data_IF_883813866318
#
_entry.id   IF_883813866318
#
_cell.length_a   1.000
_cell.length_b   1.000
_cell.length_c   1.000
_cell.angle_alpha   90.00
_cell.angle_beta   90.00
_cell.angle_gamma   90.00
#
_symmetry.space_group_name_H-M   'P 1'
#
loop_
_entity.id
_entity.type
_entity.pdbx_description
1 polymer ?
#
# COMPACT_ATOMS: atom_id res chain seq x y z
N UNK A 1 -20.93 -78.06 2.82
CA UNK A 1 -21.06 -76.63 3.66
C UNK A 1 -19.86 -76.31 3.00
N UNK A 2 -20.32 -75.99 1.98
CA UNK A 2 -19.24 -74.79 1.06
C UNK A 2 -19.94 -74.18 -0.40
N UNK A 3 -20.14 -72.73 0.18
CA UNK A 3 -21.17 -72.66 -1.00
C UNK A 3 -21.30 -70.86 -0.32
N UNK A 4 -20.58 -70.17 0.36
CA UNK A 4 -21.10 -69.40 0.87
C UNK A 4 -20.00 -68.38 0.39
N UNK A 5 -19.34 -68.42 0.80
CA UNK A 5 -17.89 -67.37 0.80
C UNK A 5 -17.03 -66.81 -0.45
N UNK A 6 -17.57 -66.92 -1.80
CA UNK A 6 -16.90 -66.88 -3.28
C UNK A 6 -18.09 -65.85 -3.70
N UNK A 7 -19.49 -65.79 -3.36
CA UNK A 7 -20.58 -64.31 -4.09
C UNK A 7 -19.82 -63.18 -3.72
N UNK A 8 -19.78 -63.13 -2.14
CA UNK A 8 -19.30 -61.79 -1.27
C UNK A 8 -18.37 -60.80 -1.60
N UNK A 9 -17.15 -61.84 -2.29
CA UNK A 9 -15.75 -61.09 -2.92
C UNK A 9 -15.57 -60.75 -4.21
N UNK A 10 -16.82 -60.77 -5.28
CA UNK A 10 -17.49 -60.64 -6.22
C UNK A 10 -18.04 -59.12 -6.17
N UNK A 11 -18.92 -59.19 -5.69
CA UNK A 11 -19.78 -57.70 -5.22
C UNK A 11 -18.79 -56.94 -4.87
N UNK A 12 -18.29 -57.05 -3.75
CA UNK A 12 -16.81 -55.85 -3.07
C UNK A 12 -16.21 -55.24 -3.87
N UNK A 13 -15.80 -56.21 -5.25
CA UNK A 13 -14.57 -55.97 -6.20
C UNK A 13 -15.64 -54.89 -7.34
N UNK A 14 -17.01 -55.40 -7.77
CA UNK A 14 -17.50 -54.61 -8.52
C UNK A 14 -17.99 -53.21 -8.17
N UNK A 15 -18.31 -52.91 -7.02
CA UNK A 15 -18.61 -51.85 -6.04
C UNK A 15 -17.19 -50.90 -6.29
N UNK A 16 -16.29 -51.30 -5.46
CA UNK A 16 -14.98 -51.10 -5.44
C UNK A 16 -14.45 -50.12 -6.90
N UNK A 17 -14.85 -50.96 -7.82
CA UNK A 17 -14.49 -50.23 -9.33
C UNK A 17 -15.24 -49.54 -9.77
N UNK A 18 -16.61 -49.19 -9.75
CA UNK A 18 -17.16 -48.12 -9.88
C UNK A 18 -17.43 -46.66 -9.21
N UNK A 19 -17.02 -47.39 -7.91
CA UNK A 19 -16.75 -45.89 -7.10
C UNK A 19 -15.14 -45.13 -7.40
N UNK A 20 -14.35 -46.10 -7.56
CA UNK A 20 -12.87 -45.42 -8.34
C UNK A 20 -12.98 -44.65 -9.70
N UNK A 21 -13.77 -45.24 -10.34
CA UNK A 21 -14.17 -44.73 -11.75
C UNK A 21 -15.22 -43.21 -11.43
N UNK A 22 -16.03 -43.41 -10.58
CA UNK A 22 -17.20 -42.03 -10.50
C UNK A 22 -15.97 -41.20 -10.05
N UNK A 23 -15.30 -41.49 -8.72
CA UNK A 23 -14.23 -40.01 -7.88
C UNK A 23 -13.57 -39.94 -9.27
N UNK A 24 -12.72 -40.85 -9.62
CA UNK A 24 -11.86 -40.08 -10.64
C UNK A 24 -12.51 -39.03 -11.78
N UNK A 25 -13.93 -39.63 -12.81
CA UNK A 25 -14.61 -38.47 -13.29
C UNK A 25 -14.92 -37.39 -12.52
N UNK A 26 -15.40 -37.54 -11.16
CA UNK A 26 -15.47 -35.93 -10.43
C UNK A 26 -14.57 -34.95 -10.18
N UNK A 27 -13.10 -35.64 -9.89
CA UNK A 27 -11.86 -34.97 -9.82
C UNK A 27 -11.63 -34.23 -11.21
N UNK A 28 -11.99 -34.58 -12.13
CA UNK A 28 -11.25 -34.84 -13.68
C UNK A 28 -12.29 -33.33 -14.02
N UNK A 29 -13.74 -33.44 -13.66
CA UNK A 29 -14.27 -32.24 -13.90
C UNK A 29 -14.30 -31.47 -13.16
N UNK A 30 -14.10 -31.53 -11.79
CA UNK A 30 -13.59 -30.36 -11.04
C UNK A 30 -12.68 -29.42 -11.11
N UNK A 31 -11.52 -30.13 -11.95
CA UNK A 31 -10.66 -29.46 -12.82
C UNK A 31 -10.56 -28.51 -13.86
N UNK A 32 -11.64 -28.65 -14.37
CA UNK A 32 -11.73 -28.08 -15.47
C UNK A 32 -12.98 -26.54 -15.41
N UNK A 33 -13.24 -26.63 -14.28
CA UNK A 33 -14.45 -25.80 -13.97
C UNK A 33 -14.02 -24.77 -13.01
N UNK A 34 -12.09 -24.44 -12.30
CA UNK A 34 -12.31 -23.31 -11.65
C UNK A 34 -11.87 -22.03 -12.48
N UNK A 35 -12.83 -21.14 -12.49
CA UNK A 35 -12.03 -20.03 -13.21
C UNK A 35 -10.94 -19.59 -12.92
N UNK A 36 -10.21 -19.87 -14.44
CA UNK A 36 -9.22 -18.97 -13.98
C UNK A 36 -8.53 -17.69 -13.84
N UNK A 37 -8.99 -16.77 -13.15
CA UNK A 37 -8.84 -15.95 -12.23
C UNK A 37 -8.51 -15.17 -13.47
N UNK A 38 -8.74 -13.97 -14.41
CA UNK A 38 -8.03 -13.64 -15.23
C UNK A 38 -7.18 -12.44 -14.93
N UNK A 39 -5.73 -13.03 -14.57
CA UNK A 39 -5.19 -12.12 -14.87
C UNK A 39 -4.89 -11.39 -16.04
N UNK A 40 -5.71 -10.23 -15.89
CA UNK A 40 -5.81 -9.44 -17.57
C UNK A 40 -4.68 -8.44 -17.76
N UNK A 41 -3.73 -9.53 -18.30
CA UNK A 41 -2.60 -8.66 -18.64
C UNK A 41 -2.94 -7.64 -19.83
N UNK A 42 -2.76 -6.43 -20.02
CA UNK A 42 -3.57 -5.63 -20.78
C UNK A 42 -2.57 -5.68 -22.05
N UNK A 43 -2.81 -6.94 -22.95
CA UNK A 43 -1.81 -7.02 -24.18
C UNK A 43 -2.40 -6.13 -25.53
N UNK A 44 -1.95 -5.34 -25.86
CA UNK A 44 -2.15 -4.33 -26.64
C UNK A 44 -3.15 -4.80 -27.66
N UNK A 45 -4.30 -4.35 -27.66
CA UNK A 45 -5.48 -4.44 -29.10
C UNK A 45 -6.47 -3.02 -28.22
N UNK A 46 -6.56 -2.17 -29.10
CA UNK A 46 -7.41 -0.84 -29.02
C UNK A 46 -7.83 -0.91 -27.45
N UNK A 47 -7.54 0.43 -26.79
CA UNK A 47 -7.72 1.65 -25.71
C UNK A 47 -9.25 1.13 -25.25
N UNK A 48 -9.15 -0.24 -24.43
CA UNK A 48 -9.89 -0.38 -23.10
C UNK A 48 -9.26 -0.42 -21.89
N UNK A 49 -10.10 0.72 -21.70
CA UNK A 49 -10.44 1.18 -20.34
C UNK A 49 -9.36 0.33 -19.41
N UNK A 50 -8.60 0.19 -19.24
CA UNK A 50 -7.50 -0.47 -17.98
C UNK A 50 -7.59 0.49 -17.21
N UNK A 51 -8.51 0.72 -15.84
CA UNK A 51 -8.20 1.42 -14.72
C UNK A 51 -6.65 2.06 -14.33
N UNK A 52 -6.70 3.24 -14.76
CA UNK A 52 -4.99 3.41 -13.69
C UNK A 52 -4.62 2.93 -12.48
N UNK A 53 -3.45 2.47 -12.38
CA UNK A 53 -2.54 1.70 -11.38
C UNK A 53 -1.71 2.31 -11.04
N UNK A 54 -1.45 2.53 -9.62
CA UNK A 54 0.06 2.45 -8.78
C UNK A 54 1.03 1.50 -9.72
N UNK A 55 2.05 2.55 -9.99
CA UNK A 55 3.33 1.84 -10.58
C UNK A 55 3.55 0.93 -9.22
N UNK A 56 4.77 -0.62 -9.53
CA UNK A 56 4.93 -1.65 -8.94
C UNK A 56 5.78 -0.77 -7.66
N UNK A 57 5.34 -1.41 -6.74
CA UNK A 57 5.86 -0.82 -5.11
C UNK A 57 5.30 -0.12 -4.19
N UNK A 58 4.43 1.07 -5.33
CA UNK A 58 2.90 1.56 -4.36
C UNK A 58 1.78 1.36 -4.06
N UNK A 59 1.26 1.88 -3.26
CA UNK A 59 0.00 1.52 -2.56
C UNK A 59 -1.30 2.93 -2.99
N UNK A 60 -2.07 2.22 -3.63
CA UNK A 60 -2.87 3.07 -4.15
C UNK A 60 -3.71 3.31 -2.91
N UNK A 61 -4.34 4.60 -3.06
CA UNK A 61 -5.24 5.68 -2.28
C UNK A 61 -6.07 6.24 -2.92
N UNK A 62 -7.48 6.54 -3.65
CA UNK A 62 -8.14 7.30 -4.37
C UNK A 62 -7.14 6.86 -5.72
N UNK A 63 -7.41 8.28 -6.38
CA UNK A 63 -6.59 8.65 -7.46
C UNK A 63 -5.15 8.94 -7.11
N UNK A 64 -4.02 8.95 -6.06
CA UNK A 64 -3.02 8.61 -5.68
C UNK A 64 -2.31 7.53 -5.13
N UNK A 65 -0.46 7.36 -5.52
CA UNK A 65 -0.29 6.65 -5.62
C UNK A 65 0.98 6.95 -4.17
N UNK A 66 1.20 5.94 -2.73
CA UNK A 66 1.67 6.28 -1.88
C UNK A 66 2.58 5.58 -1.52
N UNK A 67 4.09 5.32 -1.37
CA UNK A 67 5.67 4.65 -1.13
C UNK A 67 6.02 4.46 0.25
N UNK A 68 6.47 4.18 1.37
CA UNK A 68 7.28 4.18 2.32
C UNK A 68 8.64 4.19 1.61
N UNK A 69 9.16 4.83 2.49
CA UNK A 69 10.60 4.67 2.79
C UNK A 69 11.61 4.47 4.07
N UNK A 70 12.01 3.32 4.40
CA UNK A 70 12.66 3.40 5.78
C UNK A 70 14.06 3.86 6.01
N UNK A 71 15.15 3.71 5.13
CA UNK A 71 16.31 4.67 4.75
C UNK A 71 15.70 5.84 5.23
N UNK A 72 16.39 6.66 6.46
CA UNK A 72 16.09 7.93 6.91
C UNK A 72 17.29 8.90 5.93
N UNK A 73 17.15 10.15 5.26
CA UNK A 73 17.05 10.79 4.98
C UNK A 73 17.02 12.77 5.35
N UNK A 74 17.43 13.81 4.98
CA UNK A 74 17.21 15.13 5.16
C UNK A 74 16.27 14.97 4.57
N UNK A 75 15.25 15.91 4.73
CA UNK A 75 13.78 16.12 4.24
C UNK A 75 14.13 16.93 2.67
N UNK A 76 14.91 17.43 2.42
CA UNK A 76 15.57 17.92 1.04
C UNK A 76 16.15 16.65 0.25
N UNK A 77 16.80 15.90 0.87
CA UNK A 77 17.42 14.61 0.16
C UNK A 77 16.67 13.56 -0.23
N UNK A 78 15.38 13.85 0.80
CA UNK A 78 14.28 12.72 0.55
C UNK A 78 13.00 13.58 -0.54
N UNK A 79 12.92 14.85 -0.24
CA UNK A 79 12.40 15.46 -1.59
C UNK A 79 12.73 15.28 -3.43
N UNK A 80 14.34 14.98 -2.86
CA UNK A 80 14.85 14.94 -4.22
C UNK A 80 15.03 13.29 -5.19
N UNK A 81 14.89 12.68 -3.94
CA UNK A 81 15.05 11.04 -4.07
C UNK A 81 13.36 10.58 -4.63
N UNK A 82 12.02 11.09 -4.12
CA UNK A 82 10.88 11.49 -4.56
C UNK A 82 10.99 11.80 -5.80
N UNK A 83 11.47 12.97 -5.76
CA UNK A 83 11.10 13.24 -7.30
C UNK A 83 12.02 12.61 -8.32
N UNK A 84 12.85 11.68 -7.90
CA UNK A 84 13.75 11.07 -9.20
C UNK A 84 12.77 9.61 -9.25
N UNK A 85 12.22 9.38 -8.70
CA UNK A 85 11.11 8.07 -9.17
C UNK A 85 9.38 8.67 -9.61
N UNK A 86 9.36 10.11 -9.84
CA UNK A 86 8.53 10.49 -10.14
C UNK A 86 6.84 10.90 -9.74
N UNK A 87 7.82 11.25 -7.83
CA UNK A 87 6.49 11.66 -7.22
C UNK A 87 7.39 12.67 -6.36
N UNK A 88 6.73 12.96 -5.44
CA UNK A 88 7.34 14.24 -4.57
C UNK A 88 7.11 14.12 -2.70
N UNK A 89 7.93 14.18 -1.63
CA UNK A 89 7.19 13.96 -0.63
C UNK A 89 5.91 14.15 -0.44
N UNK A 90 4.90 12.97 0.06
CA UNK A 90 3.94 12.86 -0.04
C UNK A 90 3.10 14.24 1.14
N UNK A 91 1.93 15.01 -0.15
CA UNK A 91 0.61 16.39 1.08
C UNK A 91 -0.24 15.18 1.20
N UNK A 92 -1.07 15.61 2.23
CA UNK A 92 -1.96 15.32 2.66
C UNK A 92 -3.13 16.33 2.64
N UNK A 93 -4.51 15.76 2.18
CA UNK A 93 -5.24 16.63 1.98
C UNK A 93 -6.54 16.05 2.50
N UNK A 94 -6.98 15.49 3.52
CA UNK A 94 -7.98 14.54 4.51
C UNK A 94 -7.19 13.80 5.62
N UNK A 95 -8.18 14.24 6.65
CA UNK A 95 -8.17 12.80 7.60
C UNK A 95 -8.61 11.36 7.25
N UNK A 96 -8.92 10.80 6.09
CA UNK A 96 -8.55 9.99 5.88
C UNK A 96 -7.17 9.71 4.42
N UNK A 97 -6.70 10.28 4.16
CA UNK A 97 -5.33 10.10 3.75
C UNK A 97 -4.17 10.05 4.58
N UNK A 98 -4.92 11.11 5.37
CA UNK A 98 -3.53 10.90 7.12
C UNK A 98 -3.62 9.83 7.32
N UNK A 99 -5.31 8.96 8.03
CA UNK A 99 -5.19 7.74 8.64
C UNK A 99 -4.76 6.54 7.59
N UNK A 100 -4.95 6.88 6.12
CA UNK A 100 -4.10 5.96 5.39
C UNK A 100 -2.19 6.01 5.11
N UNK A 101 -1.65 7.19 5.76
CA UNK A 101 -0.24 7.15 5.72
C UNK A 101 0.39 7.03 6.71
N UNK A 102 -0.35 7.05 7.58
CA UNK A 102 -0.26 6.76 9.00
C UNK A 102 -0.08 5.13 9.42
N UNK A 103 -0.93 4.48 8.86
CA UNK A 103 -1.12 3.32 8.98
C UNK A 103 -0.27 2.42 8.20
N UNK A 104 -0.11 3.28 6.82
CA UNK A 104 1.43 2.33 6.02
C UNK A 104 2.39 2.09 6.58
N UNK A 105 3.15 3.51 7.21
CA UNK A 105 4.19 3.78 8.18
C UNK A 105 4.48 2.70 9.14
N UNK A 106 3.05 2.90 10.25
CA UNK A 106 2.73 1.78 11.36
C UNK A 106 3.11 0.30 11.05
N UNK A 107 2.58 -0.31 9.38
CA UNK A 107 2.83 -1.51 9.32
C UNK A 107 4.09 -1.84 8.92
N UNK A 108 4.79 -1.06 8.66
CA UNK A 108 6.09 -1.23 7.95
C UNK A 108 7.06 -0.56 9.11
N UNK A 109 7.52 0.34 10.02
CA UNK A 109 8.30 1.32 10.66
C UNK A 109 8.05 0.38 12.53
N UNK A 110 6.58 0.73 12.77
CA UNK A 110 5.82 1.11 13.87
C UNK A 110 5.89 2.64 13.98
N UNK A 111 5.12 3.09 15.15
CA UNK A 111 4.99 4.53 14.92
C UNK A 111 6.42 4.92 15.06
N UNK A 112 7.16 5.70 13.87
CA UNK A 112 8.10 6.40 13.22
C UNK A 112 7.81 8.00 13.11
N UNK A 113 8.27 8.92 13.64
CA UNK A 113 8.53 10.48 12.80
C UNK A 113 9.23 10.19 11.41
N UNK A 114 8.28 10.44 10.45
CA UNK A 114 8.51 10.22 9.13
C UNK A 114 7.99 11.28 8.48
N UNK A 115 9.52 12.04 7.72
CA UNK A 115 9.07 13.51 6.46
C UNK A 115 7.77 12.73 5.51
N UNK A 116 7.27 13.90 5.67
CA UNK A 116 5.87 14.42 4.36
C UNK A 116 5.94 15.65 3.82
N UNK A 117 5.66 16.10 2.77
CA UNK A 117 6.09 17.37 1.83
C UNK A 117 5.53 18.73 2.37
N UNK A 118 5.13 18.93 3.78
CA UNK A 118 5.26 19.96 4.12
C UNK A 118 6.33 21.00 4.64
N UNK A 119 6.20 22.12 4.51
CA UNK A 119 7.15 23.27 4.67
C UNK A 119 6.34 24.27 5.19
N UNK A 120 7.16 25.03 5.55
CA UNK A 120 7.51 26.61 5.39
C UNK A 120 8.24 27.54 5.69
N UNK A 121 9.52 26.78 5.01
CA UNK A 121 10.97 27.42 4.71
C UNK A 121 11.10 28.56 4.12
N UNK A 122 9.99 29.37 3.38
CA UNK A 122 9.89 30.55 2.66
C UNK A 122 9.58 31.56 3.03
N UNK A 123 8.60 31.32 4.13
CA UNK A 123 7.70 32.24 5.07
C UNK A 123 7.01 31.47 5.82
N UNK A 124 7.73 32.23 7.31
CA UNK A 124 7.16 31.38 8.61
C UNK A 124 5.79 31.45 8.90
N UNK A 125 5.64 30.01 9.31
CA UNK A 125 3.43 29.71 9.31
C UNK A 125 3.13 29.70 8.24
N UNK A 126 3.78 30.02 7.16
CA UNK A 126 2.93 29.59 5.64
C UNK A 126 2.91 28.53 5.32
N UNK A 127 2.30 27.60 5.37
CA UNK A 127 2.81 26.16 5.33
C UNK A 127 2.28 25.49 3.66
N UNK A 128 3.54 25.36 2.72
CA UNK A 128 3.34 24.71 1.53
C UNK A 128 3.44 22.94 1.13
N UNK A 129 3.27 22.52 0.30
CA UNK A 129 3.59 21.04 0.02
C UNK A 129 4.15 21.77 -1.18
N UNK A 130 5.52 20.37 -0.66
CA UNK A 130 6.60 20.30 -1.97
C UNK A 130 6.38 20.19 -3.50
N UNK A 131 5.02 19.24 -3.50
CA UNK A 131 4.47 19.28 -5.05
C UNK A 131 3.47 20.24 -5.44
N UNK A 132 3.08 21.19 -4.91
CA UNK A 132 2.82 22.59 -5.13
C UNK A 132 1.10 22.44 -4.91
N UNK A 133 0.86 21.82 -4.09
CA UNK A 133 -0.73 21.76 -3.85
C UNK A 133 -0.93 22.67 -3.13
N UNK A 134 -2.90 22.62 -2.94
CA UNK A 134 -3.25 23.96 -1.91
C UNK A 134 -2.71 22.83 0.02
N UNK A 135 -2.07 23.74 0.78
CA UNK A 135 -2.39 23.14 2.55
C UNK A 135 -3.56 23.45 2.54
N UNK A 136 -4.88 22.70 3.00
CA UNK A 136 -6.37 23.43 3.24
C UNK A 136 -6.38 21.99 4.62
N UNK A 137 -5.73 20.82 4.50
CA UNK A 137 -5.85 20.23 5.76
C UNK A 137 -4.93 20.40 6.62
N UNK A 138 -5.00 20.43 7.88
CA UNK A 138 -3.75 20.14 8.77
C UNK A 138 -4.10 19.21 9.79
N UNK A 139 -3.16 18.21 10.37
CA UNK A 139 -3.40 17.55 11.94
C UNK A 139 -2.21 17.74 13.14
N UNK A 140 -1.91 19.32 12.88
CA UNK A 140 -0.93 19.45 14.17
C UNK A 140 -0.95 18.89 15.84
N UNK A 141 0.00 18.32 15.90
CA UNK A 141 0.05 17.88 17.42
C UNK A 141 -0.22 19.33 18.63
N UNK A 142 -0.76 19.19 19.79
CA UNK A 142 -1.39 20.00 20.47
C UNK A 142 0.17 21.15 20.82
N UNK A 143 -0.21 22.65 20.38
CA UNK A 143 0.74 23.54 20.66
C UNK A 143 1.80 23.77 19.18
N UNK A 144 1.75 22.79 18.04
CA UNK A 144 2.20 22.79 16.87
C UNK A 144 1.63 22.91 15.46
N UNK A 145 2.53 23.99 15.23
CA UNK A 145 3.58 23.98 14.84
C UNK A 145 4.22 25.10 15.61
N UNK A 146 5.55 25.22 16.71
CA UNK A 146 6.02 26.24 17.03
C UNK A 146 7.00 26.58 16.99
N UNK A 147 7.61 26.28 15.80
CA UNK A 147 9.57 26.55 15.66
C UNK A 147 10.21 26.73 16.55
N UNK A 148 10.39 25.83 17.34
CA UNK A 148 11.20 25.98 18.69
C UNK A 148 12.61 25.53 18.08
N UNK A 149 13.04 26.80 19.00
CA UNK A 149 14.85 27.48 18.66
C UNK A 149 14.60 27.82 17.20
N UNK A 150 13.57 28.21 16.41
CA UNK A 150 13.77 29.48 15.12
C UNK A 150 14.30 28.11 13.69
N UNK A 151 14.17 27.26 13.94
CA UNK A 151 14.67 26.37 12.86
C UNK A 151 13.50 24.98 11.99
N UNK A 152 12.47 25.01 12.91
CA UNK A 152 11.88 24.21 12.52
C UNK A 152 10.81 24.63 11.01
N UNK A 153 11.01 24.02 9.76
CA UNK A 153 10.64 24.57 8.31
C UNK A 153 10.02 23.49 7.75
N UNK A 154 10.02 21.89 8.77
CA UNK A 154 10.17 20.53 7.41
C UNK A 154 8.88 20.19 8.60
N UNK A 155 8.20 19.50 7.86
CA UNK A 155 6.83 18.67 8.46
C UNK A 155 7.25 17.11 8.62
N UNK A 156 6.80 16.76 9.83
CA UNK A 156 7.20 15.16 10.73
C UNK A 156 5.44 14.81 10.88
N UNK A 157 4.79 13.84 10.44
CA UNK A 157 4.08 13.10 10.80
C UNK A 157 4.21 11.90 11.29
N UNK A 158 3.36 11.27 12.67
CA UNK A 158 3.62 10.47 13.91
C UNK A 158 4.29 10.65 15.10
N UNK A 159 4.13 12.07 15.46
CA UNK A 159 4.50 12.33 16.45
C UNK A 159 3.20 11.95 17.30
N UNK A 160 2.77 10.94 17.97
CA UNK A 160 2.03 11.27 18.99
C UNK A 160 0.67 11.18 17.97
N UNK A 161 0.40 9.74 16.69
CA UNK A 161 -0.28 10.06 16.25
C UNK A 161 -0.47 11.73 14.83
N UNK A 162 0.15 12.51 15.33
CA UNK A 162 -0.17 13.78 14.79
C UNK A 162 1.23 14.53 14.09
N UNK A 163 0.66 15.92 13.58
CA UNK A 163 2.05 16.35 12.83
C UNK A 163 2.96 17.23 13.75
N UNK A 164 3.82 17.69 13.27
CA UNK A 164 5.01 18.19 13.96
C UNK A 164 6.06 18.87 13.21
N UNK A 165 6.18 19.95 13.39
CA UNK A 165 7.56 20.38 12.60
C UNK A 165 8.85 20.51 13.49
N UNK A 166 9.93 20.26 12.69
CA UNK A 166 11.38 20.03 12.79
C UNK A 166 12.17 20.72 12.02
N UNK A 167 13.51 20.67 12.39
CA UNK A 167 14.64 21.58 11.81
C UNK A 167 15.03 20.30 10.10
N UNK A 168 14.80 20.78 9.07
CA UNK A 168 14.96 20.33 7.99
C UNK A 168 16.05 19.25 8.10
N UNK A 169 17.04 19.47 8.56
CA UNK A 169 18.84 18.93 8.52
C UNK A 169 18.74 17.63 9.22
N UNK A 170 17.45 16.94 9.93
CA UNK A 170 17.39 15.98 10.68
C UNK A 170 17.22 14.41 9.58
N UNK A 171 17.53 13.38 10.05
CA UNK A 171 17.28 12.39 9.49
C UNK A 171 15.63 11.42 9.84
N UNK A 172 15.16 11.44 8.92
CA UNK A 172 14.00 10.31 9.18
C UNK A 172 13.62 9.14 8.03
N UNK A 173 12.48 8.41 8.03
CA UNK A 173 11.94 7.63 6.91
C UNK A 173 11.49 8.62 6.67
N UNK A 174 10.65 8.21 5.05
CA UNK A 174 9.71 9.19 4.46
C UNK A 174 8.88 8.42 3.79
N UNK A 175 7.60 9.33 2.60
CA UNK A 175 6.65 8.75 2.47
C UNK A 175 6.74 9.75 1.28
N UNK A 176 6.98 9.21 0.03
CA UNK A 176 6.40 10.04 -1.27
C UNK A 176 5.29 9.55 -2.01
N UNK A 177 4.72 10.53 -2.79
CA UNK A 177 3.26 10.35 -3.16
C UNK A 177 3.41 10.80 -4.80
N UNK A 178 2.44 10.49 -5.35
CA UNK A 178 2.17 10.69 -7.24
C UNK A 178 0.76 10.51 -6.97
N UNK A 179 0.54 11.02 -8.46
CA UNK A 179 -1.06 10.87 -8.61
C UNK A 179 -1.06 9.67 -9.74
N UNK A 180 -1.87 8.98 -10.39
CA UNK A 180 -2.37 8.21 -10.88
C UNK A 180 -1.79 8.30 -12.50
#
# INVERSE_FOLDING_TARGET
>A
MASGFQLVFLLGSIIGLLTVRAVSKIKYEQLISTPLTSSSVCHHSVAADCPARCPSGWTQFGSRCFIFYYQSRKWSDAEKFCISIGGNLASIHSSDENTFVSDMINRASGSRNTWIGGHDAVDERRWLWSDGSSFEYAHWYSNQPDNSGGNQHCLEINYGDYWNDMPCTYSRPFVCSRDL
#
